data_IF_949246037291
#
_entry.id   IF_949246037291
#
_cell.length_a   1.000
_cell.length_b   1.000
_cell.length_c   1.000
_cell.angle_alpha   90.00
_cell.angle_beta   90.00
_cell.angle_gamma   90.00
#
_symmetry.space_group_name_H-M   'P 1'
#
loop_
_entity.id
_entity.type
_entity.pdbx_description
1 polymer ?
#
# COMPACT_ATOMS: atom_id res chain seq x y z
N UNK A 1 -12.45 -6.42 32.57
CA UNK A 1 -12.15 -5.63 31.76
C UNK A 1 -11.23 -4.94 30.86
N UNK A 2 -11.47 -5.51 29.26
CA UNK A 2 -10.71 -5.76 27.78
C UNK A 2 -10.31 -4.37 28.17
N UNK A 3 -9.53 -3.33 28.25
CA UNK A 3 -9.08 -1.80 27.66
C UNK A 3 -9.33 -2.01 26.12
N UNK A 4 -9.97 -0.83 25.83
CA UNK A 4 -10.43 -0.52 24.02
C UNK A 4 -9.44 -0.07 23.99
N UNK A 5 -8.04 -0.56 24.08
CA UNK A 5 -7.15 0.49 23.69
C UNK A 5 -6.11 0.53 22.44
N UNK A 6 -6.21 -0.60 21.30
CA UNK A 6 -6.42 -1.07 20.39
C UNK A 6 -7.01 -0.29 18.96
N UNK A 7 -7.72 0.52 19.13
CA UNK A 7 -8.84 0.59 17.71
C UNK A 7 -8.98 1.85 17.50
N UNK A 8 -8.22 3.07 18.11
CA UNK A 8 -8.54 4.73 17.81
C UNK A 8 -7.59 5.12 16.49
N UNK A 9 -8.51 5.66 15.51
CA UNK A 9 -7.89 6.10 14.12
C UNK A 9 -6.63 7.37 14.60
N UNK A 10 -5.60 7.40 14.44
CA UNK A 10 -4.43 8.51 14.49
C UNK A 10 -4.40 9.18 12.89
N UNK A 11 -3.34 10.25 13.28
CA UNK A 11 -3.14 11.08 11.96
C UNK A 11 -1.47 10.15 11.27
N UNK A 12 -0.90 9.85 10.29
CA UNK A 12 0.04 9.57 9.99
C UNK A 12 0.81 10.47 9.23
N UNK A 13 2.38 11.22 9.23
CA UNK A 13 2.25 12.20 8.54
C UNK A 13 3.85 12.33 8.42
N UNK A 14 4.33 13.21 7.39
CA UNK A 14 5.64 13.66 8.04
C UNK A 14 6.18 15.01 8.49
N UNK A 15 7.23 14.79 9.40
CA UNK A 15 7.58 15.98 10.18
C UNK A 15 9.32 15.94 10.64
N UNK A 16 9.36 16.41 10.18
CA UNK A 16 11.37 16.36 9.97
C UNK A 16 11.68 16.81 11.73
N UNK A 17 11.31 17.83 11.91
CA UNK A 17 11.49 18.33 13.31
C UNK A 17 11.61 17.03 14.28
N UNK A 18 10.65 16.39 14.22
CA UNK A 18 10.08 15.46 14.93
C UNK A 18 10.42 13.90 14.72
N UNK A 19 11.48 13.77 13.49
CA UNK A 19 11.56 12.36 12.86
C UNK A 19 10.53 11.41 12.73
N UNK A 20 9.41 11.97 12.53
CA UNK A 20 8.08 11.55 12.24
C UNK A 20 8.13 11.44 10.24
N UNK A 21 8.02 10.26 9.97
CA UNK A 21 8.04 9.81 8.66
C UNK A 21 7.05 8.80 8.17
N UNK A 22 6.06 8.48 7.08
CA UNK A 22 5.18 8.03 6.82
C UNK A 22 5.70 6.35 6.55
N UNK A 23 6.78 6.93 5.84
CA UNK A 23 8.02 5.43 5.61
C UNK A 23 8.09 4.45 6.84
N UNK A 24 8.12 5.42 8.29
CA UNK A 24 8.32 4.14 9.31
C UNK A 24 7.05 3.57 9.57
N UNK A 25 6.10 4.27 9.44
CA UNK A 25 4.75 3.23 9.67
C UNK A 25 4.42 2.41 8.93
N UNK A 26 4.72 2.12 7.52
CA UNK A 26 4.63 1.78 6.60
C UNK A 26 5.37 -0.02 7.00
N UNK A 27 6.86 0.62 7.07
CA UNK A 27 7.51 -0.33 7.69
C UNK A 27 7.69 -1.24 8.65
N UNK A 28 6.93 -0.53 9.80
CA UNK A 28 6.00 -1.27 10.79
C UNK A 28 4.96 -2.60 10.75
N UNK A 29 4.05 -1.66 9.99
CA UNK A 29 2.63 -2.61 9.18
C UNK A 29 3.47 -3.58 8.70
N UNK A 30 4.08 -3.62 7.13
CA UNK A 30 4.73 -4.28 6.69
C UNK A 30 5.17 -5.79 7.04
N UNK A 31 6.10 -5.12 8.50
CA UNK A 31 7.18 -6.74 8.75
C UNK A 31 6.23 -7.41 9.52
N UNK A 32 4.93 -6.84 9.85
CA UNK A 32 3.64 -7.19 11.36
C UNK A 32 2.47 -8.08 10.60
N UNK A 33 2.42 -8.14 9.28
CA UNK A 33 1.29 -8.30 8.99
C UNK A 33 1.53 -9.61 8.04
N UNK A 34 -0.07 -10.53 7.78
CA UNK A 34 0.25 -12.14 7.13
C UNK A 34 -0.07 -11.63 5.52
N UNK A 35 -0.66 -10.58 5.30
CA UNK A 35 -0.91 -10.59 4.30
C UNK A 35 -1.12 -8.76 3.76
N UNK A 36 -0.76 -8.39 2.57
CA UNK A 36 -1.28 -6.83 2.41
C UNK A 36 -2.21 -6.74 0.89
N UNK A 37 -2.61 -5.58 1.02
CA UNK A 37 -3.01 -5.39 -0.22
C UNK A 37 -2.96 -3.40 -0.65
N UNK A 38 -2.26 -3.00 -1.46
CA UNK A 38 -2.53 -1.54 -2.17
C UNK A 38 -2.98 -1.82 -3.04
N UNK A 39 -3.77 -0.18 -2.55
CA UNK A 39 -4.42 0.16 -4.50
C UNK A 39 -4.09 1.70 -4.06
N UNK A 40 -2.70 1.76 -4.88
CA UNK A 40 -2.08 2.92 -5.07
C UNK A 40 -1.96 3.64 -5.96
N UNK A 41 -2.48 5.09 -6.89
CA UNK A 41 -2.42 5.52 -8.22
C UNK A 41 -1.18 5.55 -8.46
N UNK A 42 -0.10 6.06 -8.02
CA UNK A 42 0.89 6.33 -8.63
C UNK A 42 2.23 5.52 -7.41
N UNK A 43 3.23 4.81 -8.49
CA UNK A 43 4.64 4.08 -7.30
C UNK A 43 5.47 4.65 -8.30
N UNK A 44 6.36 5.26 -7.73
CA UNK A 44 8.06 5.22 -8.51
C UNK A 44 8.62 4.74 -7.77
N UNK A 45 9.76 4.80 -8.72
CA UNK A 45 11.56 3.88 -8.68
C UNK A 45 11.93 4.17 -7.29
N UNK A 46 11.53 5.67 -6.90
CA UNK A 46 11.60 5.95 -5.49
C UNK A 46 11.30 5.98 -4.22
N UNK A 47 10.58 5.19 -4.15
CA UNK A 47 9.15 4.87 -3.16
C UNK A 47 9.72 3.55 -3.66
N UNK A 48 9.92 2.75 -4.52
CA UNK A 48 10.34 1.36 -4.21
C UNK A 48 11.63 1.21 -3.40
N UNK A 49 12.60 1.64 -4.16
CA UNK A 49 13.89 2.19 -3.53
C UNK A 49 13.89 2.36 -1.71
N UNK A 50 12.74 3.16 -1.26
CA UNK A 50 12.82 3.36 0.24
C UNK A 50 12.32 2.63 0.87
N UNK A 51 11.65 1.63 0.34
CA UNK A 51 10.71 0.49 1.07
C UNK A 51 11.57 -0.84 0.55
N UNK A 52 13.17 -0.64 -0.07
CA UNK A 52 13.12 -1.89 -0.43
C UNK A 52 13.55 -3.23 0.65
N UNK A 53 13.87 -2.64 1.86
CA UNK A 53 14.39 -3.67 2.99
C UNK A 53 12.90 -4.53 3.20
N UNK A 54 11.80 -3.86 3.06
CA UNK A 54 10.34 -4.12 3.35
C UNK A 54 10.09 -5.05 2.13
N UNK A 55 9.72 -4.94 0.59
CA UNK A 55 9.87 -5.48 0.24
C UNK A 55 10.27 -7.32 0.17
N UNK A 56 11.98 -6.76 0.30
CA UNK A 56 12.52 -7.55 0.36
C UNK A 56 12.73 -8.63 1.66
N UNK A 57 12.16 -8.49 2.60
CA UNK A 57 11.20 -8.72 3.40
C UNK A 57 10.53 -9.75 3.67
N UNK A 58 9.08 -8.72 2.91
CA UNK A 58 8.23 -9.67 2.55
C UNK A 58 8.29 -11.09 1.45
N UNK A 59 8.89 -10.86 0.24
CA UNK A 59 9.26 -11.79 -0.37
C UNK A 59 10.38 -12.93 0.84
N UNK A 60 11.14 -12.40 1.10
CA UNK A 60 11.93 -13.65 1.73
C UNK A 60 11.07 -14.56 3.03
N UNK A 61 9.98 -13.90 3.35
CA UNK A 61 9.12 -14.72 4.52
C UNK A 61 7.81 -15.18 3.93
N UNK A 62 7.77 -14.93 2.61
CA UNK A 62 6.50 -15.79 1.47
C UNK A 62 5.38 -15.33 2.21
N UNK A 63 5.09 -13.57 2.46
CA UNK A 63 4.34 -12.96 2.93
C UNK A 63 3.08 -12.53 1.70
N UNK A 64 2.25 -13.13 1.07
CA UNK A 64 1.69 -12.60 -0.07
C UNK A 64 1.25 -10.98 0.07
N UNK A 65 1.03 -10.51 -1.25
CA UNK A 65 0.35 -8.91 -0.99
C UNK A 65 -0.25 -9.46 -2.68
N UNK A 66 -1.06 -7.77 -2.76
CA UNK A 66 -1.80 -7.89 -3.96
C UNK A 66 -1.34 -6.23 -3.89
N UNK A 67 -1.28 -5.62 -5.11
CA UNK A 67 -0.92 -4.03 -6.09
C UNK A 67 -1.96 -3.90 -6.77
N UNK A 68 -2.57 -2.65 -6.82
CA UNK A 68 -3.43 -2.41 -7.54
C UNK A 68 -2.44 -0.77 -8.21
N UNK A 69 -2.31 -0.58 -9.04
CA UNK A 69 -1.46 0.89 -9.76
C UNK A 69 -1.81 1.54 -11.26
N UNK A 70 -1.77 2.63 -11.34
CA UNK A 70 -2.28 2.92 -12.56
C UNK A 70 -1.18 3.32 -13.63
N UNK A 71 -1.30 3.68 -14.88
CA UNK A 71 0.12 4.13 -15.72
C UNK A 71 -0.26 6.08 -16.17
N UNK A 72 -0.58 6.08 -14.39
CA UNK A 72 -1.01 7.59 -14.54
C UNK A 72 -0.75 9.03 -14.42
N UNK A 73 -0.63 9.56 -16.02
CA UNK A 73 0.21 10.19 -16.63
C UNK A 73 1.34 9.91 -17.25
N UNK A 74 1.71 9.02 -17.13
CA UNK A 74 3.07 8.35 -18.20
C UNK A 74 4.08 8.01 -17.28
N UNK A 75 3.56 8.58 -15.57
CA UNK A 75 5.40 8.77 -15.38
C UNK A 75 5.69 7.25 -14.39
N UNK A 76 4.85 6.37 -14.41
CA UNK A 76 5.11 4.98 -13.99
C UNK A 76 6.33 4.76 -14.96
N UNK A 77 7.33 4.29 -14.77
CA UNK A 77 8.51 4.16 -16.06
C UNK A 77 8.57 2.54 -15.85
N UNK A 78 8.67 2.20 -17.14
CA UNK A 78 8.93 1.03 -17.31
C UNK A 78 9.84 -0.17 -16.30
N UNK A 79 10.86 0.94 -15.97
CA UNK A 79 11.65 -0.40 -15.47
C UNK A 79 11.19 -0.34 -13.69
N UNK A 80 10.31 0.88 -13.00
CA UNK A 80 9.87 0.30 -12.37
C UNK A 80 8.74 -1.08 -12.01
N UNK A 81 7.90 -1.29 -13.22
CA UNK A 81 6.98 -2.50 -13.40
C UNK A 81 7.95 -3.65 -13.14
N UNK A 82 9.22 -3.10 -13.52
CA UNK A 82 10.11 -5.13 -14.13
C UNK A 82 10.47 -5.22 -13.03
N UNK A 83 11.04 -3.92 -12.02
CA UNK A 83 11.25 -4.22 -10.48
C UNK A 83 10.10 -4.81 -9.32
N UNK A 84 8.96 -4.60 -9.71
CA UNK A 84 7.59 -4.66 -8.87
C UNK A 84 7.78 -6.27 -9.47
N UNK A 85 7.44 -6.64 -10.33
CA UNK A 85 7.78 -8.27 -11.01
C UNK A 85 8.75 -9.31 -10.78
N UNK A 86 9.51 -8.76 -9.91
CA UNK A 86 10.98 -9.48 -9.05
C UNK A 86 10.05 -10.10 -7.73
N UNK A 87 9.50 -9.64 -7.56
CA UNK A 87 8.81 -10.00 -5.99
C UNK A 87 7.33 -10.87 -6.39
N UNK A 88 7.93 -12.30 -6.03
CA UNK A 88 6.91 -13.50 -6.88
C UNK A 88 6.22 -13.70 -5.94
N UNK A 89 5.92 -13.36 -4.56
CA UNK A 89 4.77 -12.93 -3.17
C UNK A 89 3.96 -12.09 -3.48
N UNK A 90 3.96 -11.12 -4.69
CA UNK A 90 2.85 -10.12 -4.71
C UNK A 90 2.68 -10.11 -6.21
N UNK A 91 1.34 -10.64 -6.25
CA UNK A 91 0.15 -10.13 -7.18
C UNK A 91 -0.10 -8.66 -7.67
N UNK A 92 0.33 -8.30 -8.86
CA UNK A 92 0.21 -7.07 -9.29
C UNK A 92 -0.86 -6.59 -10.23
N UNK A 93 -1.62 -5.71 -10.46
CA UNK A 93 -2.20 -5.77 -11.40
C UNK A 93 -2.35 -4.38 -12.02
N UNK A 94 -2.80 -3.58 -13.14
CA UNK A 94 -2.51 -2.07 -13.52
C UNK A 94 -4.28 -1.88 -13.92
N UNK A 95 -4.50 -0.80 -13.39
CA UNK A 95 -5.97 -0.28 -13.61
C UNK A 95 -5.81 0.94 -15.08
N UNK A 96 -6.41 0.28 -16.20
CA UNK A 96 -6.46 1.18 -17.03
C UNK A 96 -7.60 2.45 -17.36
N UNK A 97 -8.47 2.26 -16.50
CA UNK A 97 -9.30 3.16 -16.47
C UNK A 97 -9.47 4.94 -16.35
N UNK A 98 -10.06 5.85 -16.35
CA UNK A 98 -10.23 7.39 -16.33
C UNK A 98 -10.19 6.73 -14.37
N UNK A 99 -9.22 8.41 -14.01
CA UNK A 99 -9.80 8.85 -12.47
C UNK A 99 -9.06 7.27 -11.66
N UNK A 100 -8.28 6.98 -11.65
CA UNK A 100 -7.94 6.08 -10.75
C UNK A 100 -7.12 6.93 -10.15
N UNK A 101 -6.91 7.23 -8.60
CA UNK A 101 -6.86 8.26 -7.85
C UNK A 101 -6.38 8.06 -6.21
N UNK A 102 -6.95 6.36 -6.08
CA UNK A 102 -6.93 5.71 -4.17
C UNK A 102 -5.32 5.85 -4.14
N UNK A 103 -5.06 5.91 -2.71
CA UNK A 103 -4.22 5.96 -2.18
C UNK A 103 -4.34 4.85 -0.61
N UNK A 104 -4.62 3.38 -0.70
CA UNK A 104 -4.98 2.71 -0.02
C UNK A 104 -4.08 1.63 0.49
N UNK A 105 -3.75 1.67 1.88
CA UNK A 105 -2.88 0.45 2.72
C UNK A 105 -3.36 -0.31 3.34
N UNK A 106 -3.82 -1.62 2.92
CA UNK A 106 -4.82 -2.73 3.53
C UNK A 106 -3.72 -3.84 4.61
N UNK A 107 -3.65 -3.88 5.65
CA UNK A 107 -2.44 -4.88 6.10
C UNK A 107 -3.48 -5.88 6.88
N UNK A 108 -3.61 -7.16 6.48
CA UNK A 108 -4.26 -8.32 7.34
C UNK A 108 -3.22 -8.86 8.54
N UNK A 109 -3.97 -9.00 9.83
CA UNK A 109 -3.27 -9.91 11.19
C UNK A 109 -3.83 -10.58 11.78
N UNK A 110 -3.90 -12.13 11.79
CA UNK A 110 -5.09 -13.17 12.40
C UNK A 110 -6.12 -12.09 11.90
N UNK A 111 -7.29 -11.23 13.11
CA UNK A 111 -8.18 -11.11 12.90
C UNK A 111 -8.54 -10.02 13.22
N UNK A 112 -7.63 -9.21 13.06
CA UNK A 112 -6.85 -7.37 12.47
C UNK A 112 -6.62 -7.17 10.77
N UNK A 113 -7.77 -6.02 11.21
CA UNK A 113 -7.44 -5.29 9.73
C UNK A 113 -7.10 -4.07 10.21
N UNK A 114 -5.59 -3.66 8.94
CA UNK A 114 -4.72 -2.24 9.52
C UNK A 114 -5.32 -1.11 8.74
N UNK A 115 -5.64 -0.46 8.41
CA UNK A 115 -6.34 0.31 7.42
C UNK A 115 -5.32 2.11 7.33
N UNK A 116 -4.52 2.10 6.20
CA UNK A 116 -3.84 3.86 5.94
C UNK A 116 -4.78 4.60 4.61
N UNK A 117 -5.30 5.34 5.02
CA UNK A 117 -5.56 5.95 3.91
C UNK A 117 -5.44 7.32 3.78
N UNK A 118 -5.04 7.71 2.40
CA UNK A 118 -4.65 9.20 2.62
C UNK A 118 -4.50 10.33 1.60
N UNK A 119 -3.21 10.80 1.49
CA UNK A 119 -2.47 11.45 0.28
C UNK A 119 -1.38 11.11 -0.30
N UNK A 120 -0.71 9.89 0.64
CA UNK A 120 0.42 9.48 0.13
C UNK A 120 0.66 8.52 -0.90
N UNK A 121 0.93 8.77 -2.00
CA UNK A 121 1.68 7.99 -3.13
C UNK A 121 2.87 7.29 -2.75
N UNK A 122 3.40 6.33 -3.58
CA UNK A 122 4.95 5.11 -3.26
C UNK A 122 5.74 5.48 -4.13
N UNK A 123 6.00 7.50 -3.59
CA UNK A 123 6.87 7.91 -3.73
C UNK A 123 7.87 8.39 -2.33
N UNK A 124 9.40 8.47 -2.64
CA UNK A 124 10.57 8.86 -1.88
C UNK A 124 9.73 10.42 -0.86
N UNK A 125 9.24 11.36 -2.09
CA UNK A 125 8.65 12.52 -1.63
C UNK A 125 7.23 12.33 -0.21
N UNK A 126 6.60 11.43 -0.56
CA UNK A 126 5.31 10.89 -0.22
C UNK A 126 5.59 10.68 1.34
N UNK A 127 6.69 9.42 1.44
CA UNK A 127 7.05 8.74 1.93
C UNK A 127 7.60 9.42 3.45
N UNK A 128 8.52 10.60 2.90
CA UNK A 128 9.58 10.99 4.14
C UNK A 128 9.63 12.38 4.09
N UNK A 129 9.21 13.26 2.48
CA UNK A 129 9.45 14.69 3.13
C UNK A 129 8.24 15.44 3.09
N UNK A 130 7.03 15.59 1.81
CA UNK A 130 5.67 16.34 1.63
C UNK A 130 4.87 16.55 3.12
N UNK A 131 4.41 17.18 2.75
CA UNK A 131 3.09 17.36 3.74
C UNK A 131 2.00 16.61 3.50
N UNK A 132 1.85 15.12 4.33
CA UNK A 132 1.08 14.45 3.69
C UNK A 132 -0.12 14.45 4.75
N UNK A 133 -0.82 13.91 4.88
CA UNK A 133 -2.21 13.50 5.76
C UNK A 133 -2.87 11.93 5.56
N UNK A 134 -2.39 10.81 5.90
CA UNK A 134 -3.12 9.79 6.37
C UNK A 134 -3.90 9.71 7.47
N UNK A 135 -5.12 8.98 7.46
CA UNK A 135 -5.94 8.45 8.29
C UNK A 135 -5.42 6.98 8.64
N UNK A 136 -5.16 6.48 9.69
CA UNK A 136 -4.58 5.16 10.00
C UNK A 136 -5.67 4.57 11.29
N UNK A 137 -6.57 3.43 10.93
CA UNK A 137 -7.41 2.86 12.12
C UNK A 137 -7.08 1.07 11.73
N UNK A 138 -6.94 0.50 12.55
CA UNK A 138 -7.18 -0.76 13.37
C UNK A 138 -8.56 -1.20 13.43
N UNK A 139 -9.06 -2.50 12.78
CA UNK A 139 -10.56 -2.82 13.22
C UNK A 139 -10.31 -4.22 12.57
N UNK A 140 -11.72 -5.03 13.93
CA UNK A 140 -11.88 -6.42 13.56
C UNK A 140 -12.38 -6.13 12.12
N UNK A 141 -11.69 -7.56 11.93
CA UNK A 141 -11.76 -7.93 9.97
C UNK A 141 -13.46 -8.11 9.77
N UNK A 142 -14.53 -8.46 10.47
CA UNK A 142 -15.43 -8.89 10.08
C UNK A 142 -16.27 -7.10 10.56
N UNK A 143 -15.74 -5.75 10.73
CA UNK A 143 -16.84 -4.95 10.73
C UNK A 143 -16.72 -4.12 9.64
N UNK A 144 -18.27 -3.40 9.37
CA UNK A 144 -18.69 -2.90 8.07
C UNK A 144 -17.68 -1.95 7.73
N UNK A 145 -16.96 -0.91 8.28
CA UNK A 145 -15.72 -0.67 7.78
C UNK A 145 -14.35 -1.17 6.60
N UNK A 146 -14.74 -2.53 6.93
CA UNK A 146 -13.45 -3.31 6.75
C UNK A 146 -13.85 -4.28 5.55
N UNK A 147 -14.95 -4.45 5.51
CA UNK A 147 -15.82 -5.16 4.36
C UNK A 147 -16.17 -4.44 3.71
N UNK A 148 -16.29 -2.75 3.52
CA UNK A 148 -16.76 -2.05 2.90
C UNK A 148 -15.52 -1.41 1.97
N UNK A 149 -14.31 -1.54 2.74
CA UNK A 149 -13.07 -1.05 1.83
C UNK A 149 -12.39 -2.34 1.19
N UNK A 150 -12.55 -3.71 1.75
CA UNK A 150 -12.38 -5.07 0.91
C UNK A 150 -13.42 -4.94 -0.58
N UNK A 151 -14.67 -4.48 -0.50
CA UNK A 151 -15.74 -4.71 -1.44
C UNK A 151 -15.10 -3.45 -2.26
N UNK A 152 -14.77 -2.54 -2.19
CA UNK A 152 -13.98 -1.64 -2.92
C UNK A 152 -12.62 -1.90 -3.96
N UNK A 153 -11.94 -2.72 -2.83
CA UNK A 153 -10.32 -2.88 -3.52
C UNK A 153 -10.87 -4.31 -4.47
N UNK A 154 -11.98 -5.05 -4.41
CA UNK A 154 -12.05 -6.06 -4.94
C UNK A 154 -12.77 -5.78 -5.98
N UNK A 155 -13.51 -4.54 -6.57
CA UNK A 155 -14.62 -4.04 -7.53
C UNK A 155 -12.85 -3.65 -8.49
N UNK A 156 -11.79 -2.81 -7.65
CA UNK A 156 -10.88 -2.45 -8.49
C UNK A 156 -10.06 -3.76 -9.43
N UNK A 157 -9.70 -5.27 -8.38
CA UNK A 157 -9.13 -5.53 -8.66
C UNK A 157 -9.67 -6.54 -10.24
N UNK A 158 -10.93 -6.22 -9.95
CA UNK A 158 -11.34 -7.50 -10.95
C UNK A 158 -11.57 -6.39 -12.85
N UNK A 159 -11.71 -4.84 -12.12
CA UNK A 159 -11.49 -4.21 -13.55
C UNK A 159 -9.83 -4.12 -13.62
N UNK A 160 -9.26 -4.28 -13.16
CA UNK A 160 -7.50 -4.58 -13.74
C UNK A 160 -7.09 -5.74 -14.38
N UNK A 161 -5.95 -5.36 -15.28
CA UNK A 161 -5.18 -6.22 -15.35
C UNK A 161 -4.24 -6.57 -15.26
N UNK A 162 -3.79 -7.89 -15.18
CA UNK A 162 -2.39 -8.67 -14.29
C UNK A 162 -1.45 -7.69 -15.14
N UNK A 163 -0.27 -7.58 -14.46
CA UNK A 163 1.02 -7.05 -15.25
C UNK A 163 1.57 -8.33 -15.49
N UNK A 164 2.65 -8.37 -17.06
CA UNK A 164 2.90 -9.27 -17.58
C UNK A 164 4.41 -8.64 -17.81
N UNK A 165 5.28 -9.49 -18.48
CA UNK A 165 6.40 -9.29 -18.77
C UNK A 165 5.90 -8.55 -20.39
N UNK A 166 5.32 -8.81 -20.75
CA UNK A 166 4.49 -9.05 -22.18
C UNK A 166 3.97 -7.30 -22.16
N UNK A 167 2.92 -7.07 -21.41
CA UNK A 167 2.66 -5.90 -20.99
C UNK A 167 3.46 -4.64 -20.78
N UNK A 168 4.82 -4.61 -20.20
CA UNK A 168 5.56 -3.87 -20.30
C UNK A 168 6.63 -3.59 -21.42
N UNK A 169 6.51 -4.30 -22.45
CA UNK A 169 7.11 -4.31 -23.66
C UNK A 169 5.84 -3.58 -24.75
#
# INVERSE_FOLDING_TARGET
METQHGFQPRLIYNNYKEHIKVSHELELLFKSCDSFELSIAFIADSGLAALKECFDYLRDHHIPGKIITSTYLGFNAPSMFKKLLKYNNIEIKIFEGKGFHPKGYIFHKDNQTDIMIGSSNLTQSALAENQEWNLFFSSNTQKDIVLKVEEEFDKQWKQSISLTKEWIE
#
